data_IF_214763983284
#
_entry.id   IF_214763983284
#
_cell.length_a   1.000
_cell.length_b   1.000
_cell.length_c   1.000
_cell.angle_alpha   90.00
_cell.angle_beta   90.00
_cell.angle_gamma   90.00
#
_symmetry.space_group_name_H-M   'P 1'
#
loop_
_entity.id
_entity.type
_entity.pdbx_description
1 polymer ?
#
# COMPACT_ATOMS: atom_id res chain seq x y z
N UNK A 1 4.72 21.32 12.79
CA UNK A 1 3.55 20.26 13.24
C UNK A 1 2.64 20.95 14.79
N UNK A 2 1.37 20.55 14.16
CA UNK A 2 0.58 21.22 15.68
C UNK A 2 1.04 20.55 17.07
N UNK A 3 1.02 20.92 18.24
CA UNK A 3 1.17 20.42 19.33
C UNK A 3 -0.02 19.63 20.11
N UNK A 4 -0.67 20.17 19.70
CA UNK A 4 -2.33 19.79 20.01
C UNK A 4 -2.56 18.71 19.56
N UNK A 5 -3.31 17.07 20.39
CA UNK A 5 -2.95 15.70 19.60
C UNK A 5 -4.09 15.84 18.51
N UNK A 6 -5.01 16.60 18.71
CA UNK A 6 -6.68 16.59 17.62
C UNK A 6 -5.89 17.23 16.30
N UNK A 7 -5.60 18.45 16.60
CA UNK A 7 -5.03 19.54 15.69
C UNK A 7 -3.95 18.86 14.93
N UNK A 8 -2.89 18.07 15.72
CA UNK A 8 -1.93 17.21 14.40
C UNK A 8 -2.82 16.13 13.86
N UNK A 9 -3.93 15.07 14.42
CA UNK A 9 -4.32 14.10 13.48
C UNK A 9 -5.54 15.01 12.52
N UNK A 10 -5.60 16.21 12.62
CA UNK A 10 -6.41 16.40 11.79
C UNK A 10 -5.36 17.02 10.50
N UNK A 11 -4.12 17.87 10.66
CA UNK A 11 -3.29 18.59 9.79
C UNK A 11 -2.51 16.67 9.20
N UNK A 12 -1.92 15.81 10.30
CA UNK A 12 -1.68 14.43 9.17
C UNK A 12 -2.88 14.08 8.33
N UNK A 13 -4.00 13.90 8.61
CA UNK A 13 -5.00 13.64 7.49
C UNK A 13 -4.83 13.96 6.23
N UNK A 14 -5.34 15.71 6.48
CA UNK A 14 -5.08 16.27 5.03
C UNK A 14 -3.82 16.64 4.32
N UNK A 15 -2.65 16.06 5.24
CA UNK A 15 -1.25 15.90 4.52
C UNK A 15 -0.75 14.44 4.00
N UNK A 16 -1.52 13.45 4.11
CA UNK A 16 -1.56 12.21 3.44
C UNK A 16 -2.00 12.35 1.95
N UNK A 17 -1.00 11.36 1.05
CA UNK A 17 -1.11 11.35 -0.35
C UNK A 17 -1.89 10.21 -0.41
N UNK A 18 -2.98 10.57 -1.60
CA UNK A 18 -3.78 9.51 -2.15
C UNK A 18 -2.98 8.42 -2.74
N UNK A 19 -3.65 7.11 -3.32
CA UNK A 19 -3.01 6.10 -4.17
C UNK A 19 -2.02 7.01 -5.73
N UNK A 20 -1.13 6.90 -5.63
CA UNK A 20 -0.33 7.03 -7.03
C UNK A 20 -1.44 6.67 -8.68
N UNK A 21 -1.37 6.52 -9.50
CA UNK A 21 -1.82 6.15 -10.67
C UNK A 21 -1.01 4.63 -10.58
N UNK A 22 0.53 4.34 -10.86
CA UNK A 22 1.49 3.05 -10.91
C UNK A 22 0.75 2.29 -10.11
N UNK A 23 0.49 2.51 -8.71
CA UNK A 23 0.25 1.30 -7.87
C UNK A 23 -1.37 0.95 -7.41
N UNK A 24 -2.28 1.44 -9.06
CA UNK A 24 -3.55 0.97 -9.07
C UNK A 24 -3.79 -0.62 -9.63
N UNK A 25 -2.69 -0.30 -10.72
CA UNK A 25 -2.88 -1.79 -11.39
C UNK A 25 -2.21 -3.32 -10.62
N UNK A 26 -1.27 -2.78 -9.84
CA UNK A 26 -0.52 -3.77 -8.66
C UNK A 26 -1.91 -4.06 -7.73
N UNK A 27 -2.82 -3.16 -6.92
CA UNK A 27 -3.81 -3.32 -5.92
C UNK A 27 -4.87 -4.24 -7.03
N UNK A 28 -5.44 -3.70 -8.43
CA UNK A 28 -6.42 -4.58 -9.08
C UNK A 28 -5.90 -6.10 -9.09
N UNK A 29 -4.63 -5.73 -9.01
CA UNK A 29 -4.00 -7.31 -9.45
C UNK A 29 -4.56 -8.61 -8.48
N UNK A 30 -3.97 -7.39 -7.03
CA UNK A 30 -3.92 -8.29 -5.47
C UNK A 30 -5.57 -8.45 -4.93
N UNK A 31 -6.30 -7.20 -4.89
CA UNK A 31 -7.43 -6.90 -4.34
C UNK A 31 -9.17 -6.99 -5.60
N UNK A 32 -9.05 -7.39 -6.30
CA UNK A 32 -9.54 -6.93 -7.28
C UNK A 32 -10.66 -5.74 -7.85
N UNK A 33 -11.90 -5.94 -7.66
CA UNK A 33 -12.59 -4.66 -7.38
C UNK A 33 -12.66 -4.03 -6.25
N UNK A 34 -12.39 -4.31 -4.78
CA UNK A 34 -12.22 -3.96 -3.95
C UNK A 34 -10.90 -2.84 -3.73
N UNK A 35 -10.27 -3.05 -5.01
CA UNK A 35 -9.01 -1.96 -4.91
C UNK A 35 -9.70 -0.52 -5.52
N UNK A 36 -10.76 -0.52 -6.21
CA UNK A 36 -11.04 1.13 -6.02
C UNK A 36 -11.82 1.23 -4.39
N UNK A 37 -11.75 0.85 -3.65
CA UNK A 37 -12.07 1.82 -2.45
C UNK A 37 -10.30 1.96 -1.80
N UNK A 38 -9.63 1.67 -2.11
CA UNK A 38 -8.26 2.01 -1.43
C UNK A 38 -7.97 3.33 -1.59
N UNK A 39 -7.99 3.94 -0.35
CA UNK A 39 -7.59 5.35 -0.71
C UNK A 39 -6.27 5.93 -0.58
N UNK A 40 -5.86 5.13 0.34
CA UNK A 40 -3.39 5.11 0.51
C UNK A 40 -3.25 3.82 0.45
N UNK A 41 -2.30 3.55 -0.04
CA UNK A 41 -1.36 2.41 -0.48
C UNK A 41 0.06 2.76 0.10
N UNK A 42 0.91 1.92 0.75
CA UNK A 42 1.79 1.76 0.88
C UNK A 42 2.15 0.75 -0.10
N UNK A 43 3.76 0.93 -0.99
CA UNK A 43 3.94 -0.07 -1.52
C UNK A 43 5.67 -0.29 -1.63
N UNK A 44 6.09 -1.90 -1.99
CA UNK A 44 7.64 -2.26 -1.66
C UNK A 44 7.73 -2.30 -3.20
N UNK A 45 8.91 -2.40 -3.92
CA UNK A 45 9.40 -2.60 -5.13
C UNK A 45 10.47 -3.53 -5.12
N UNK A 46 10.31 -4.30 -6.06
CA UNK A 46 11.13 -5.33 -6.09
C UNK A 46 12.71 -4.96 -6.66
N UNK A 47 13.98 -4.53 -6.04
CA UNK A 47 15.01 -4.43 -6.74
C UNK A 47 15.68 -4.73 -7.34
N UNK A 48 16.58 -4.23 -8.89
CA UNK A 48 17.30 -5.12 -10.03
C UNK A 48 18.28 -6.28 -8.78
N UNK A 49 18.43 -5.97 -8.08
CA UNK A 49 19.83 -6.63 -7.04
C UNK A 49 19.20 -7.27 -6.21
N UNK A 50 19.61 -8.74 -5.56
CA UNK A 50 19.20 -9.59 -4.72
C UNK A 50 18.11 -10.37 -5.35
N UNK A 51 18.02 -11.20 -4.56
CA UNK A 51 16.61 -12.30 -4.96
C UNK A 51 15.60 -11.61 -5.43
N UNK A 52 15.13 -12.13 -6.58
CA UNK A 52 13.73 -12.03 -7.20
C UNK A 52 12.78 -13.01 -7.13
N UNK A 53 11.71 -12.61 -5.58
CA UNK A 53 10.97 -13.61 -5.29
C UNK A 53 10.29 -13.84 -6.33
N UNK A 54 9.91 -15.04 -6.41
CA UNK A 54 8.31 -15.61 -7.28
C UNK A 54 6.99 -15.17 -6.41
N UNK A 55 5.77 -14.80 -7.35
CA UNK A 55 4.62 -14.37 -6.43
C UNK A 55 4.21 -14.88 -4.97
N UNK A 56 4.38 -17.16 -5.30
CA UNK A 56 4.14 -17.37 -3.83
C UNK A 56 4.99 -17.04 -2.84
N UNK A 57 7.02 -17.05 -3.56
CA UNK A 57 7.57 -15.98 -2.21
C UNK A 57 7.19 -15.00 -1.23
N UNK A 58 6.55 -14.39 -2.34
CA UNK A 58 6.46 -12.70 -1.84
C UNK A 58 4.80 -12.68 -0.75
N UNK A 59 4.08 -13.73 -1.30
CA UNK A 59 2.69 -14.55 -0.15
C UNK A 59 3.49 -14.93 1.14
N UNK A 60 4.48 -15.73 0.90
CA UNK A 60 5.49 -16.28 2.23
C UNK A 60 5.75 -15.30 2.76
N UNK A 61 6.52 -13.89 2.39
CA UNK A 61 7.47 -12.79 3.04
C UNK A 61 6.36 -11.74 3.74
N UNK A 62 5.58 -11.19 2.90
CA UNK A 62 3.91 -10.64 3.66
C UNK A 62 2.56 -11.38 3.49
N UNK A 63 2.48 -11.68 4.58
CA UNK A 63 1.01 -12.48 4.98
C UNK A 63 -0.11 -11.96 5.32
N UNK A 64 -0.39 -10.64 4.70
CA UNK A 64 -1.61 -9.53 4.68
C UNK A 64 -2.31 -9.39 3.51
N UNK A 65 -2.16 -10.39 2.86
CA UNK A 65 -3.17 -10.90 1.63
C UNK A 65 -5.01 -11.87 2.15
N UNK A 66 -5.69 -11.65 1.37
CA UNK A 66 -6.64 -12.36 1.40
C UNK A 66 -6.52 -13.53 1.15
N UNK A 67 -7.17 -14.65 1.92
CA UNK A 67 -7.72 -16.04 1.64
C UNK A 67 -7.93 -15.79 0.29
N UNK A 68 -7.31 -16.70 -0.87
CA UNK A 68 -8.11 -16.85 -1.97
C UNK A 68 -9.17 -17.88 -2.41
#
# INVERSE_FOLDING_TARGET
>A
MPKDPVERKKWLAASMRGVGKLWRDALEKRYGAQAAGVQHAQAFEITEYGCQPSEEEIRKLFPVFPER
#
